data_IF_448833341091
#
_entry.id   IF_448833341091
#
_cell.length_a   1.000
_cell.length_b   1.000
_cell.length_c   1.000
_cell.angle_alpha   90.00
_cell.angle_beta   90.00
_cell.angle_gamma   90.00
#
_symmetry.space_group_name_H-M   'P 1'
#
loop_
_entity.id
_entity.type
_entity.pdbx_description
1 polymer ?
#
# COMPACT_ATOMS: atom_id res chain seq x y z
N UNK A 1 -10.50 -2.28 30.38
CA UNK A 1 -11.73 -1.66 29.75
C UNK A 1 -11.16 -2.08 28.19
N UNK A 2 -11.71 -1.78 27.80
CA UNK A 2 -11.97 -2.06 26.28
C UNK A 2 -11.90 -1.22 25.32
N UNK A 3 -10.88 -1.03 25.09
CA UNK A 3 -11.40 0.52 23.83
C UNK A 3 -11.94 -0.38 22.24
N UNK A 4 -12.58 -0.06 22.53
CA UNK A 4 -13.22 -0.19 20.86
C UNK A 4 -13.14 0.69 19.97
N UNK A 5 -12.88 0.75 19.27
CA UNK A 5 -12.23 2.02 18.20
C UNK A 5 -13.17 1.41 16.55
N UNK A 6 -14.40 2.51 16.36
CA UNK A 6 -15.18 2.41 15.24
C UNK A 6 -14.49 3.20 14.50
N UNK A 7 -14.43 2.09 12.86
CA UNK A 7 -13.81 3.55 12.20
C UNK A 7 -15.17 3.41 10.83
N UNK A 8 -15.05 5.03 10.89
CA UNK A 8 -15.95 4.97 9.61
C UNK A 8 -15.53 5.44 9.19
N UNK A 9 -15.71 5.62 7.43
CA UNK A 9 -15.57 5.92 6.16
C UNK A 9 -16.77 6.93 5.75
N UNK A 10 -16.50 8.40 5.74
CA UNK A 10 -17.39 9.31 5.08
C UNK A 10 -17.55 8.87 3.35
N UNK A 11 -18.57 9.45 2.72
CA UNK A 11 -18.63 9.25 1.49
C UNK A 11 -17.71 9.71 0.62
N UNK A 12 -17.12 10.81 0.90
CA UNK A 12 -16.14 11.18 -0.34
C UNK A 12 -15.02 10.86 -0.47
N UNK A 13 -14.76 9.56 0.63
CA UNK A 13 -13.57 9.44 0.78
C UNK A 13 -13.48 7.90 0.78
N UNK A 14 -14.81 7.24 0.71
CA UNK A 14 -15.04 5.91 0.27
C UNK A 14 -14.75 5.07 -1.16
N UNK A 15 -14.83 5.85 -1.85
CA UNK A 15 -13.94 5.03 -3.40
C UNK A 15 -12.66 5.63 -3.22
N UNK A 16 -12.07 6.20 -2.09
CA UNK A 16 -10.38 5.85 -2.52
C UNK A 16 -9.97 6.77 -3.17
N UNK A 17 -8.75 6.41 -3.51
CA UNK A 17 -7.92 7.50 -5.01
C UNK A 17 -6.86 6.26 -4.85
N UNK A 18 -6.64 6.24 -5.89
CA UNK A 18 -5.73 5.39 -7.02
C UNK A 18 -4.74 5.99 -6.73
N UNK A 19 -3.58 5.29 -6.68
CA UNK A 19 -2.30 5.85 -6.52
C UNK A 19 -1.12 4.75 -7.06
N UNK A 20 -0.09 4.76 -7.57
CA UNK A 20 0.99 3.96 -8.56
C UNK A 20 1.84 4.31 -8.14
N UNK A 21 2.27 5.89 -7.66
CA UNK A 21 3.46 6.24 -6.99
C UNK A 21 3.80 6.05 -5.70
N UNK A 22 4.88 6.01 -4.97
CA UNK A 22 4.25 6.70 -3.59
C UNK A 22 6.02 6.90 -3.41
N UNK A 23 5.97 8.26 -2.70
CA UNK A 23 7.20 8.95 -2.37
C UNK A 23 7.50 9.15 -0.59
N UNK A 24 8.30 8.71 0.43
CA UNK A 24 8.32 8.82 1.43
C UNK A 24 9.74 9.84 1.99
N UNK A 25 8.94 10.97 3.14
CA UNK A 25 9.99 11.70 2.98
C UNK A 25 9.77 11.84 4.69
N UNK A 26 11.02 12.52 5.26
CA UNK A 26 11.01 12.52 6.68
C UNK A 26 11.64 13.82 7.31
N UNK A 27 11.24 14.02 8.44
CA UNK A 27 11.99 14.88 9.25
C UNK A 27 12.00 14.28 10.67
N UNK A 28 12.61 14.88 11.75
CA UNK A 28 12.81 14.60 13.05
C UNK A 28 11.66 14.03 13.85
N UNK A 29 10.56 14.55 12.99
CA UNK A 29 8.87 14.37 14.23
C UNK A 29 8.35 13.87 12.91
N UNK A 30 8.37 13.63 11.54
CA UNK A 30 6.92 12.94 11.44
C UNK A 30 7.75 12.41 10.06
N UNK A 31 7.09 11.58 9.17
CA UNK A 31 7.27 10.71 8.05
C UNK A 31 6.16 11.77 7.01
N UNK A 32 6.15 12.03 5.90
CA UNK A 32 5.25 12.26 5.03
C UNK A 32 5.45 11.19 3.80
N UNK A 33 4.23 10.37 3.69
CA UNK A 33 3.85 9.82 2.51
C UNK A 33 3.06 10.67 1.72
N UNK A 34 3.39 10.72 0.18
CA UNK A 34 2.70 11.23 -0.47
C UNK A 34 2.22 10.12 -1.83
N UNK A 35 1.05 9.97 -2.16
CA UNK A 35 0.99 8.78 -2.85
C UNK A 35 0.15 9.81 -4.09
N UNK A 36 1.22 9.57 -5.16
CA UNK A 36 0.56 10.33 -6.09
C UNK A 36 0.43 9.02 -7.67
N UNK A 37 -0.17 9.87 -8.53
CA UNK A 37 -0.37 8.97 -9.65
C UNK A 37 0.01 9.52 -11.04
N UNK A 38 0.85 8.57 -11.90
CA UNK A 38 0.95 8.64 -13.20
C UNK A 38 0.20 8.32 -14.22
N UNK A 39 -0.63 8.65 -15.13
CA UNK A 39 -1.60 8.12 -16.12
C UNK A 39 -0.94 8.20 -16.81
N UNK A 40 -1.66 7.43 -18.13
CA UNK A 40 -0.61 7.36 -19.88
C UNK A 40 -0.78 8.87 -20.23
N UNK A 41 -0.02 9.27 -20.99
CA UNK A 41 -0.45 10.21 -21.55
C UNK A 41 0.29 11.62 -20.89
N UNK A 42 0.15 11.73 -19.80
CA UNK A 42 0.86 12.67 -18.83
C UNK A 42 2.20 12.37 -18.36
N UNK A 43 2.94 13.65 -18.56
CA UNK A 43 4.60 13.49 -18.15
C UNK A 43 4.45 13.75 -16.66
N UNK A 44 4.15 14.18 -15.84
CA UNK A 44 4.13 14.35 -14.47
C UNK A 44 3.16 13.29 -13.38
N UNK A 45 3.74 13.15 -12.26
CA UNK A 45 3.04 12.36 -11.41
C UNK A 45 2.32 13.60 -10.78
N UNK A 46 1.44 13.32 -10.54
CA UNK A 46 0.62 14.53 -9.06
C UNK A 46 0.16 13.53 -8.05
N UNK A 47 0.51 14.49 -7.33
CA UNK A 47 0.10 13.74 -5.71
C UNK A 47 -1.04 13.88 -5.45
N UNK A 48 -2.04 13.09 -5.25
CA UNK A 48 -3.20 12.95 -4.74
C UNK A 48 -3.54 13.09 -3.16
N UNK A 49 -2.97 12.65 -2.35
CA UNK A 49 -3.19 12.43 -0.61
C UNK A 49 -1.64 12.95 -0.45
N UNK A 50 -1.52 13.40 0.53
CA UNK A 50 -0.39 13.43 1.03
C UNK A 50 -0.94 12.95 2.85
N UNK A 51 -0.07 12.29 3.40
CA UNK A 51 -0.71 11.70 4.39
C UNK A 51 1.07 11.93 5.85
N UNK A 52 0.52 12.38 7.19
CA UNK A 52 1.69 12.51 7.92
C UNK A 52 1.50 11.61 8.85
N UNK A 53 2.46 10.89 9.47
CA UNK A 53 2.76 10.30 10.19
C UNK A 53 3.56 10.31 11.47
N UNK A 54 3.49 9.89 12.58
CA UNK A 54 4.13 9.66 13.67
C UNK A 54 5.57 9.00 13.49
N UNK A 55 6.76 8.73 13.62
CA UNK A 55 7.79 7.53 13.46
C UNK A 55 7.05 6.40 14.40
N UNK A 56 6.15 6.13 15.45
CA UNK A 56 5.84 4.79 15.70
C UNK A 56 4.71 4.47 14.90
N UNK A 57 3.87 5.51 14.52
CA UNK A 57 2.80 4.72 13.35
C UNK A 57 3.34 4.76 12.24
N UNK A 58 4.50 5.57 11.54
CA UNK A 58 5.25 5.09 10.13
C UNK A 58 5.70 3.63 10.65
N UNK A 59 5.82 3.00 11.69
CA UNK A 59 6.65 1.80 11.47
C UNK A 59 4.87 0.90 11.85
N UNK A 60 4.15 0.98 12.80
CA UNK A 60 3.08 0.33 12.59
C UNK A 60 2.62 0.22 11.33
N UNK A 61 2.39 1.19 10.35
CA UNK A 61 2.21 1.36 8.92
C UNK A 61 2.78 0.05 8.09
N UNK A 62 4.32 -0.31 8.75
CA UNK A 62 5.39 -1.28 8.00
C UNK A 62 5.03 -2.45 8.14
N UNK A 63 5.03 -2.40 9.51
CA UNK A 63 4.34 -3.87 10.06
C UNK A 63 2.77 -4.56 9.60
N UNK A 64 1.55 -3.63 9.26
CA UNK A 64 0.63 -4.02 9.02
C UNK A 64 0.48 -4.03 7.69
N UNK A 65 1.09 -3.63 6.62
CA UNK A 65 1.23 -3.96 5.29
C UNK A 65 1.88 -5.13 4.81
N UNK A 66 3.11 -5.43 5.85
CA UNK A 66 3.94 -6.69 5.42
C UNK A 66 2.83 -7.82 5.87
N UNK A 67 1.97 -7.35 6.96
CA UNK A 67 1.40 -8.55 7.10
C UNK A 67 0.23 -8.82 6.42
N UNK A 68 -0.31 -7.88 5.97
CA UNK A 68 -0.86 -7.85 4.71
C UNK A 68 -0.76 -8.41 3.63
N UNK A 69 0.40 -8.16 2.95
CA UNK A 69 1.03 -8.76 2.11
C UNK A 69 1.25 -10.06 2.27
N UNK A 70 1.85 -10.45 3.67
CA UNK A 70 1.98 -12.07 3.62
C UNK A 70 0.68 -12.63 3.38
N UNK A 71 -0.24 -12.33 3.54
CA UNK A 71 -1.31 -13.12 3.51
C UNK A 71 -2.27 -12.90 2.01
N UNK A 72 -2.02 -11.69 1.60
CA UNK A 72 -1.84 -11.57 -0.01
C UNK A 72 -1.29 -12.56 -1.10
N UNK A 73 -0.07 -12.62 -0.20
CA UNK A 73 0.73 -13.29 -1.18
C UNK A 73 0.48 -15.27 -0.69
N UNK A 74 0.03 -15.53 0.33
CA UNK A 74 -0.23 -16.74 0.44
C UNK A 74 -1.32 -17.33 0.07
N UNK A 75 -2.70 -16.62 0.00
CA UNK A 75 -3.60 -16.38 -0.96
C UNK A 75 -3.53 -16.28 -2.64
N UNK A 76 -2.97 -15.57 -2.84
CA UNK A 76 -2.65 -15.70 -4.37
C UNK A 76 -1.86 -16.92 -5.04
N UNK A 77 -1.21 -17.50 -4.39
CA UNK A 77 -0.24 -18.49 -4.31
C UNK A 77 -1.08 -19.58 -4.01
N UNK A 78 -1.95 -20.26 -4.25
CA UNK A 78 -2.11 -21.47 -4.06
C UNK A 78 -1.29 -22.46 -4.13
N UNK A 79 -1.39 -23.12 -3.64
CA UNK A 79 -0.29 -24.16 -3.55
C UNK A 79 -0.45 -24.93 -4.62
N UNK A 80 -0.40 -25.11 -5.56
CA UNK A 80 -0.96 -26.14 -6.53
C UNK A 80 0.62 -26.50 -7.11
N UNK A 81 -0.26 -28.06 -7.58
CA UNK A 81 1.39 -28.10 -8.01
C UNK A 81 2.00 -27.38 -8.93
N UNK A 82 1.21 -26.86 -10.04
CA UNK A 82 1.67 -26.22 -10.75
C UNK A 82 2.70 -25.56 -10.55
N UNK A 83 2.25 -24.88 -9.25
CA UNK A 83 3.57 -23.88 -8.86
C UNK A 83 4.67 -24.54 -8.57
N UNK A 84 4.45 -25.76 -8.08
CA UNK A 84 5.37 -26.48 -7.88
C UNK A 84 6.10 -26.75 -9.06
N UNK A 85 5.02 -26.86 -10.08
CA UNK A 85 6.08 -27.35 -11.02
C UNK A 85 6.84 -26.16 -11.52
N UNK A 86 6.59 -24.97 -10.69
CA UNK A 86 7.77 -23.88 -11.07
C UNK A 86 7.57 -22.72 -12.38
N UNK A 87 6.70 -22.91 -12.80
CA UNK A 87 6.89 -22.10 -13.82
C UNK A 87 5.95 -20.80 -13.38
N UNK A 88 5.93 -19.56 -12.84
CA UNK A 88 5.23 -19.25 -12.41
C UNK A 88 5.62 -17.63 -12.93
N UNK A 89 4.93 -17.14 -13.28
CA UNK A 89 5.15 -16.21 -14.16
C UNK A 89 4.94 -15.16 -12.94
N UNK A 90 5.62 -14.34 -13.28
CA UNK A 90 5.58 -13.66 -11.87
C UNK A 90 5.56 -12.21 -12.44
N UNK A 91 5.31 -12.05 -12.77
CA UNK A 91 5.25 -10.59 -12.88
C UNK A 91 5.48 -9.76 -11.94
N UNK A 92 5.45 -9.59 -12.10
CA UNK A 92 5.98 -8.65 -11.43
C UNK A 92 4.88 -7.73 -11.14
N UNK A 93 5.65 -7.68 -11.12
CA UNK A 93 5.15 -6.82 -10.77
C UNK A 93 4.61 -6.07 -10.94
N UNK A 94 4.44 -6.19 -10.82
CA UNK A 94 4.81 -5.12 -10.62
C UNK A 94 4.42 -5.04 -10.29
N UNK A 95 5.10 -4.19 -10.31
CA UNK A 95 4.83 -3.71 -9.86
C UNK A 95 4.59 -3.74 -9.51
N UNK A 96 5.48 -4.21 -9.99
CA UNK A 96 5.12 -3.73 -9.72
C UNK A 96 5.80 -3.54 -10.62
N UNK A 97 5.56 -2.99 -10.54
CA UNK A 97 5.25 -2.71 -10.44
C UNK A 97 5.48 -2.24 -10.01
#
# INVERSE_FOLDING_TARGET
MKNEINIEVDDKVASGVYSNIIAVSHTDAEFVLDFASMLPGFSKARVQSRVLLSPIHARHLMNILQTQLAQYDSEQQPISEKDMLGEQPRFPNAGEA
#
